data_IF_190091717104
#
_entry.id   IF_190091717104
#
_cell.length_a   1.000
_cell.length_b   1.000
_cell.length_c   1.000
_cell.angle_alpha   90.00
_cell.angle_beta   90.00
_cell.angle_gamma   90.00
#
_symmetry.space_group_name_H-M   'P 1'
#
loop_
_entity.id
_entity.type
_entity.pdbx_description
1 polymer ?
#
# COMPACT_ATOMS: atom_id res chain seq x y z
N UNK A 1 31.28 14.62 4.55
CA UNK A 1 30.51 15.24 3.89
C UNK A 1 29.17 14.64 3.87
N UNK A 2 27.77 15.62 3.96
CA UNK A 2 26.34 15.15 3.50
C UNK A 2 26.19 15.81 2.08
N UNK A 3 26.04 14.34 1.57
CA UNK A 3 25.95 14.89 0.03
C UNK A 3 24.17 14.90 0.14
N UNK A 4 23.69 16.41 -0.18
CA UNK A 4 22.55 16.50 -0.47
C UNK A 4 21.90 16.76 -1.94
N UNK A 5 20.88 15.84 -2.12
CA UNK A 5 20.64 16.12 -3.97
C UNK A 5 19.15 16.73 -3.53
N UNK A 6 18.60 17.67 -4.57
CA UNK A 6 17.51 17.80 -5.14
C UNK A 6 16.57 16.70 -5.69
N UNK A 7 15.55 15.99 -4.95
CA UNK A 7 14.83 15.30 -5.50
C UNK A 7 13.53 15.81 -6.24
N UNK A 8 13.20 14.64 -7.13
CA UNK A 8 11.98 14.99 -8.17
C UNK A 8 11.37 15.02 -7.01
N UNK A 9 9.83 15.99 -7.62
CA UNK A 9 8.65 16.27 -6.98
C UNK A 9 8.22 14.99 -6.56
N UNK A 10 8.16 14.79 -4.49
CA UNK A 10 7.19 13.39 -4.41
C UNK A 10 6.25 13.65 -3.76
N UNK A 11 4.95 13.28 -3.93
CA UNK A 11 4.08 13.24 -2.89
C UNK A 11 3.26 11.93 -2.38
N UNK A 12 4.00 10.95 -2.26
CA UNK A 12 4.47 9.69 -1.73
C UNK A 12 6.06 9.12 -1.71
N UNK A 13 6.33 8.42 -1.24
CA UNK A 13 7.80 7.62 -0.96
C UNK A 13 7.76 6.24 -0.08
N UNK A 14 8.09 5.06 -0.85
CA UNK A 14 7.91 3.77 -0.35
C UNK A 14 9.80 3.26 0.10
N UNK A 15 9.91 2.67 0.48
CA UNK A 15 11.42 2.22 0.95
C UNK A 15 11.37 0.38 1.30
N UNK A 16 12.21 0.23 0.32
CA UNK A 16 12.13 -1.32 0.91
C UNK A 16 13.91 -1.98 -0.17
N UNK A 17 13.44 -3.49 -0.64
CA UNK A 17 14.64 -4.44 -1.45
C UNK A 17 13.68 -4.34 -2.50
N UNK A 18 14.56 -3.71 -3.92
CA UNK A 18 13.53 -4.13 -5.17
C UNK A 18 14.48 -4.93 -5.91
N UNK A 19 15.73 -4.80 -6.02
CA UNK A 19 16.75 -5.57 -6.38
C UNK A 19 17.29 -6.74 -5.37
N UNK A 20 18.56 -7.70 -5.31
CA UNK A 20 18.89 -8.63 -4.36
C UNK A 20 19.98 -7.85 -3.70
N UNK A 21 20.73 -6.71 -3.58
CA UNK A 21 21.66 -6.42 -3.21
C UNK A 21 21.13 -6.42 -1.49
N UNK A 22 22.37 -5.29 -0.81
CA UNK A 22 21.40 -5.54 0.30
C UNK A 22 21.47 -3.89 0.77
N UNK A 23 21.23 -2.98 -0.10
CA UNK A 23 21.06 -1.65 0.29
C UNK A 23 19.82 -1.15 -0.16
N UNK A 24 18.83 -0.25 0.38
CA UNK A 24 17.41 0.40 0.39
C UNK A 24 17.41 0.61 -1.14
N UNK A 25 16.04 0.84 -1.58
CA UNK A 25 15.46 1.38 -2.60
C UNK A 25 14.67 1.86 -2.57
N UNK A 26 14.39 3.20 -3.43
CA UNK A 26 13.47 4.67 -3.24
C UNK A 26 12.58 4.25 -4.32
N UNK A 27 10.91 4.16 -3.98
CA UNK A 27 9.86 4.59 -5.19
C UNK A 27 9.08 5.80 -4.81
N UNK A 28 9.46 6.90 -5.36
CA UNK A 28 9.29 8.47 -5.23
C UNK A 28 7.47 8.05 -6.67
N UNK A 29 6.38 8.35 -5.91
CA UNK A 29 5.75 8.93 -6.80
C UNK A 29 4.90 10.54 -6.54
N UNK A 30 5.15 10.72 -7.42
CA UNK A 30 4.24 11.98 -8.11
C UNK A 30 2.62 12.17 -8.60
N UNK A 31 1.90 11.99 -8.12
CA UNK A 31 0.63 11.91 -7.87
C UNK A 31 0.07 13.14 -8.64
N UNK A 32 -0.36 12.90 -9.74
CA UNK A 32 -0.54 14.31 -10.47
C UNK A 32 -2.21 14.09 -10.82
N UNK A 33 -3.89 14.31 -10.59
CA UNK A 33 -4.47 13.70 -10.35
C UNK A 33 -5.41 14.67 -11.88
N UNK A 34 -5.50 13.74 -13.06
CA UNK A 34 -6.43 14.19 -14.31
C UNK A 34 -7.35 14.93 -13.90
N UNK A 35 -7.63 15.92 -14.00
CA UNK A 35 -8.46 17.08 -13.65
C UNK A 35 -9.48 16.62 -14.66
N UNK A 36 -10.42 16.35 -14.23
CA UNK A 36 -11.96 16.38 -15.25
C UNK A 36 -11.78 17.70 -15.99
N UNK A 37 -11.65 17.94 -17.44
CA UNK A 37 -11.78 19.30 -18.01
C UNK A 37 -10.73 20.38 -18.14
N UNK A 38 -9.71 19.70 -17.76
CA UNK A 38 -8.44 20.94 -17.98
C UNK A 38 -6.93 20.47 -18.65
N UNK A 39 -6.78 21.39 -19.41
CA UNK A 39 -5.81 21.40 -20.55
C UNK A 39 -4.64 20.89 -20.14
N UNK A 40 -4.24 19.58 -19.32
CA UNK A 40 -2.88 18.79 -18.88
C UNK A 40 -2.37 18.16 -20.24
N UNK A 41 -1.46 18.60 -20.30
CA UNK A 41 -0.48 17.92 -21.33
C UNK A 41 -0.37 16.72 -21.52
N UNK A 42 -0.35 15.78 -22.65
CA UNK A 42 -0.31 14.49 -22.61
C UNK A 42 0.67 13.46 -21.99
N UNK A 43 1.61 14.80 -21.81
CA UNK A 43 3.23 14.14 -20.93
C UNK A 43 3.10 14.44 -19.98
N UNK A 44 1.88 14.74 -19.12
CA UNK A 44 1.82 15.32 -17.58
C UNK A 44 1.92 13.39 -17.01
N UNK A 45 2.07 12.68 -17.58
CA UNK A 45 1.68 11.36 -16.55
C UNK A 45 2.46 11.32 -14.91
N UNK A 46 1.69 10.76 -14.27
CA UNK A 46 2.24 10.94 -13.04
C UNK A 46 3.10 9.68 -13.28
N UNK A 47 4.34 9.76 -12.64
CA UNK A 47 5.51 9.15 -12.56
C UNK A 47 6.15 8.60 -11.15
N UNK A 48 6.38 7.48 -11.25
CA UNK A 48 6.74 6.60 -9.96
C UNK A 48 8.13 6.39 -10.28
N UNK A 49 9.37 7.04 -10.00
CA UNK A 49 11.00 6.77 -9.83
C UNK A 49 11.39 6.06 -8.34
N UNK A 50 11.91 5.03 -9.40
CA UNK A 50 12.49 4.34 -8.20
C UNK A 50 14.16 4.53 -8.43
N UNK A 51 14.93 4.81 -7.21
CA UNK A 51 16.11 5.00 -7.35
C UNK A 51 17.06 3.94 -6.56
N UNK A 52 17.89 3.37 -7.03
CA UNK A 52 18.48 2.07 -6.91
C UNK A 52 19.30 2.31 -5.79
N UNK A 53 19.55 1.86 -4.53
CA UNK A 53 20.74 1.99 -3.08
C UNK A 53 21.59 1.30 -3.98
N UNK A 54 22.95 1.99 -3.15
CA UNK A 54 24.36 1.80 -2.93
C UNK A 54 24.79 1.84 -1.69
N UNK A 55 25.89 1.36 -1.74
CA UNK A 55 26.85 1.73 -0.04
C UNK A 55 26.65 3.02 -0.41
N UNK A 56 27.11 4.10 -1.34
CA UNK A 56 26.88 5.50 -1.05
C UNK A 56 25.66 6.31 -0.98
N UNK A 57 24.55 5.49 -0.72
CA UNK A 57 22.95 6.05 -0.67
C UNK A 57 22.60 6.14 -2.23
N UNK A 58 21.66 6.95 -1.97
CA UNK A 58 20.81 7.39 -3.36
C UNK A 58 21.17 8.54 -3.94
N UNK A 59 21.40 8.16 -5.04
CA UNK A 59 22.15 9.49 -6.01
C UNK A 59 20.99 9.49 -7.55
N UNK A 60 21.06 10.90 -7.88
CA UNK A 60 20.91 10.93 -9.42
C UNK A 60 21.45 10.01 -10.38
N UNK A 61 20.72 9.63 -11.44
CA UNK A 61 20.92 8.96 -12.67
C UNK A 61 21.28 7.16 -12.07
N UNK A 62 21.17 6.86 -10.80
CA UNK A 62 21.06 5.75 -10.48
C UNK A 62 19.46 5.44 -10.34
N UNK A 63 18.28 5.69 -11.23
CA UNK A 63 17.26 5.56 -11.20
C UNK A 63 16.07 5.33 -12.53
N UNK A 64 15.26 5.00 -12.50
CA UNK A 64 13.99 4.25 -13.67
C UNK A 64 13.18 5.01 -13.21
N UNK A 65 12.34 5.37 -14.46
CA UNK A 65 10.78 6.30 -14.32
C UNK A 65 9.64 5.16 -15.04
N UNK A 66 9.05 4.85 -14.20
CA UNK A 66 7.88 4.28 -14.70
C UNK A 66 6.66 5.32 -14.85
N UNK A 67 5.76 5.11 -16.14
CA UNK A 67 5.08 6.38 -16.63
C UNK A 67 3.83 5.27 -15.93
N UNK A 68 3.41 5.74 -15.10
CA UNK A 68 2.18 5.19 -14.37
C UNK A 68 1.22 6.28 -14.12
N UNK A 69 0.42 6.42 -14.79
CA UNK A 69 -0.61 8.20 -14.57
C UNK A 69 -1.49 7.51 -13.37
N UNK A 70 -1.90 8.75 -12.89
CA UNK A 70 -2.50 9.06 -11.84
C UNK A 70 -1.76 7.60 -10.65
N UNK A 71 -0.78 7.34 -10.64
CA UNK A 71 -0.05 6.41 -9.60
C UNK A 71 -0.03 7.50 -8.20
N UNK A 72 -0.46 7.11 -6.95
CA UNK A 72 -0.95 7.45 -6.03
C UNK A 72 0.05 7.21 -4.51
N UNK A 73 0.16 6.01 -4.68
CA UNK A 73 1.03 5.29 -3.62
C UNK A 73 1.87 3.94 -4.17
N UNK A 74 2.72 3.65 -3.24
CA UNK A 74 3.77 2.52 -3.72
C UNK A 74 3.63 1.67 -2.43
N UNK A 75 4.41 0.37 -2.59
CA UNK A 75 4.54 -0.29 -1.60
C UNK A 75 5.43 -1.36 -2.26
N UNK A 76 6.81 -1.84 -1.39
CA UNK A 76 8.03 -2.51 -2.13
C UNK A 76 8.07 -4.00 -1.11
N UNK A 77 8.03 -4.91 -1.71
CA UNK A 77 8.19 -5.98 -0.86
C UNK A 77 7.92 -7.63 -1.65
N UNK A 78 8.47 -8.59 -1.23
CA UNK A 78 8.23 -9.83 -2.18
C UNK A 78 7.08 -10.44 -2.01
N UNK A 79 6.32 -10.05 -2.86
CA UNK A 79 4.12 -10.58 -3.06
C UNK A 79 3.91 -11.81 -3.10
N UNK A 80 5.11 -12.66 -4.02
CA UNK A 80 5.23 -13.69 -4.66
C UNK A 80 5.86 -14.65 -4.05
N UNK A 81 6.46 -14.28 -2.87
CA UNK A 81 7.51 -15.27 -2.04
C UNK A 81 8.70 -16.12 -2.96
N UNK A 82 9.40 -15.37 -3.76
CA UNK A 82 10.03 -16.16 -4.75
C UNK A 82 11.33 -15.28 -4.30
N UNK A 83 11.46 -14.25 -3.41
CA UNK A 83 12.95 -13.93 -2.80
C UNK A 83 13.15 -12.79 -3.46
N UNK A 84 12.45 -12.46 -4.20
CA UNK A 84 12.83 -11.04 -4.80
C UNK A 84 12.07 -9.65 -4.80
N UNK A 85 12.43 -8.56 -5.10
CA UNK A 85 11.48 -7.51 -4.56
C UNK A 85 10.05 -7.23 -5.30
N UNK A 86 9.02 -7.12 -5.08
CA UNK A 86 7.94 -6.53 -5.91
C UNK A 86 7.88 -5.18 -6.24
N UNK A 87 7.59 -4.28 -6.58
CA UNK A 87 6.33 -3.07 -6.61
C UNK A 87 4.89 -3.47 -6.84
N UNK A 88 3.89 -2.56 -5.56
CA UNK A 88 2.64 -2.63 -5.98
C UNK A 88 3.17 -0.92 -6.07
N UNK A 89 2.20 -1.03 -7.31
CA UNK A 89 1.39 1.01 -7.28
C UNK A 89 0.06 1.05 -7.76
N UNK A 90 -0.35 1.59 -6.55
CA UNK A 90 -1.84 2.15 -6.30
C UNK A 90 -2.33 3.16 -7.32
N UNK A 91 -3.18 2.90 -7.96
CA UNK A 91 -3.73 4.07 -9.14
C UNK A 91 -5.00 4.47 -8.73
N UNK A 92 -5.24 5.83 -8.37
CA UNK A 92 -6.14 6.60 -8.18
C UNK A 92 -7.64 6.52 -9.11
N UNK A 93 -7.46 7.15 -10.09
CA UNK A 93 -8.55 6.75 -11.32
C UNK A 93 -8.15 6.36 -12.82
N UNK A 94 -9.00 5.75 -13.74
CA UNK A 94 -8.46 5.96 -14.89
C UNK A 94 -9.63 7.10 -15.72
N UNK A 95 -9.09 6.61 -16.76
CA UNK A 95 -9.63 8.22 -17.44
C UNK A 95 -11.37 8.29 -17.42
N UNK A 96 -12.22 7.34 -17.31
CA UNK A 96 -13.71 7.71 -17.29
C UNK A 96 -13.74 7.04 -15.55
N UNK A 97 -13.48 6.69 -14.93
CA UNK A 97 -13.78 6.00 -13.40
C UNK A 97 -12.84 5.85 -12.53
N UNK A 98 -12.91 6.04 -11.40
CA UNK A 98 -12.31 5.86 -10.10
C UNK A 98 -12.11 4.02 -10.29
N UNK A 99 -12.61 3.28 -10.66
CA UNK A 99 -12.59 1.86 -10.75
C UNK A 99 -11.34 1.84 -12.00
N UNK A 100 -10.17 1.76 -11.76
CA UNK A 100 -8.74 1.83 -12.20
C UNK A 100 -7.87 0.43 -12.14
N UNK A 101 -6.94 -0.06 -13.20
CA UNK A 101 -5.76 -1.41 -12.73
C UNK A 101 -5.25 0.07 -12.15
N UNK A 102 -4.70 -0.91 -10.82
CA UNK A 102 -3.28 -0.77 -10.10
C UNK A 102 -2.36 -1.45 -10.19
N UNK A 103 -1.15 -1.62 -10.58
CA UNK A 103 0.07 -2.04 -11.17
C UNK A 103 0.53 -3.00 -9.97
N UNK A 104 1.14 -4.34 -10.64
CA UNK A 104 1.93 -4.96 -9.74
C UNK A 104 3.16 -5.29 -10.29
N UNK A 105 4.62 -5.20 -10.53
CA UNK A 105 5.56 -5.49 -11.01
C UNK A 105 6.39 -6.62 -10.03
N UNK A 106 6.32 -7.41 -11.00
CA UNK A 106 7.45 -9.05 -10.06
C UNK A 106 8.55 -8.56 -10.47
N UNK A 107 9.21 -8.55 -9.46
CA UNK A 107 10.77 -8.18 -9.50
C UNK A 107 11.26 -9.67 -9.54
N UNK A 108 12.90 -9.37 -10.09
CA UNK A 108 13.60 -10.56 -10.58
C UNK A 108 15.21 -10.42 -9.64
N UNK A 109 14.79 -9.50 -8.79
CA UNK A 109 16.06 -9.74 -8.05
C UNK A 109 17.63 -8.25 -9.19
N UNK A 110 17.19 -8.13 -9.76
CA UNK A 110 17.97 -7.06 -11.04
C UNK A 110 17.16 -5.06 -10.62
N UNK A 111 17.64 -4.62 -11.27
CA UNK A 111 17.83 -3.53 -11.48
C UNK A 111 17.02 -2.46 -12.65
N UNK A 112 15.91 -3.81 -12.63
CA UNK A 112 15.19 -3.79 -13.89
C UNK A 112 13.67 -4.19 -13.30
N UNK A 113 12.92 -4.03 -13.85
CA UNK A 113 11.03 -4.33 -13.57
C UNK A 113 10.71 -4.60 -14.74
N UNK A 114 9.76 -5.23 -14.61
CA UNK A 114 9.29 -6.56 -15.85
C UNK A 114 8.60 -5.03 -16.95
N UNK A 115 8.75 -4.52 -18.18
CA UNK A 115 7.43 -4.02 -19.23
C UNK A 115 6.57 -4.44 -19.33
N UNK A 116 6.03 -5.34 -18.46
CA UNK A 116 4.56 -6.04 -19.02
C UNK A 116 4.19 -5.71 -17.26
N UNK A 117 3.80 -5.29 -16.33
CA UNK A 117 2.91 -5.47 -15.02
C UNK A 117 2.10 -5.73 -14.74
N UNK A 118 1.57 -6.99 -14.04
CA UNK A 118 0.44 -7.41 -13.76
C UNK A 118 -0.68 -6.23 -13.67
N UNK A 119 -2.23 -6.59 -13.78
CA UNK A 119 -2.98 -5.70 -13.39
C UNK A 119 -4.43 -5.93 -12.47
N UNK A 120 -4.38 -5.38 -11.71
CA UNK A 120 -5.17 -5.28 -10.43
C UNK A 120 -6.67 -4.45 -10.61
N UNK A 121 -7.49 -4.47 -10.11
CA UNK A 121 -8.41 -4.03 -10.21
C UNK A 121 -9.25 -2.99 -8.74
N UNK A 122 -8.34 -1.63 -8.60
CA UNK A 122 -8.92 -0.81 -7.17
C UNK A 122 -10.01 0.22 -7.80
N UNK A 123 -10.49 0.61 -6.36
CA UNK A 123 -10.93 2.20 -7.22
C UNK A 123 -10.76 3.50 -6.11
N UNK A 124 -10.50 4.14 -6.60
CA UNK A 124 -10.28 5.30 -6.01
C UNK A 124 -8.54 4.84 -4.97
N UNK A 125 -7.86 3.82 -5.26
CA UNK A 125 -6.63 3.33 -4.84
C UNK A 125 -5.87 4.68 -3.71
N UNK A 126 -5.84 4.90 -2.94
CA UNK A 126 -5.17 6.21 -1.95
C UNK A 126 -4.10 5.54 -1.65
N UNK A 127 -3.71 4.00 -1.22
CA UNK A 127 -2.95 3.83 -0.09
C UNK A 127 -2.71 2.16 -0.89
N UNK A 128 -0.68 1.86 -1.01
CA UNK A 128 -0.85 0.41 -1.27
C UNK A 128 -0.16 -0.10 0.25
N UNK A 129 -0.27 -1.51 0.61
CA UNK A 129 1.01 -2.03 1.27
C UNK A 129 1.07 -3.44 0.98
N UNK A 130 2.27 -4.21 1.27
CA UNK A 130 2.39 -5.61 1.13
C UNK A 130 2.93 -5.70 2.23
N UNK A 131 2.00 -6.84 2.68
CA UNK A 131 2.07 -7.85 3.98
C UNK A 131 2.33 -9.02 3.81
N UNK A 132 3.28 -9.49 4.75
CA UNK A 132 3.36 -11.36 5.06
C UNK A 132 2.93 -12.11 6.31
N UNK A 133 1.78 -12.11 6.38
CA UNK A 133 1.22 -12.41 7.32
C UNK A 133 2.26 -13.69 8.46
N UNK A 134 3.06 -14.37 7.91
CA UNK A 134 3.86 -14.92 8.51
C UNK A 134 4.99 -15.30 7.55
N UNK A 135 5.93 -15.60 8.07
CA UNK A 135 6.71 -16.70 6.86
C UNK A 135 6.33 -17.64 6.32
N UNK A 136 5.53 -18.68 6.51
CA UNK A 136 5.06 -19.70 5.96
C UNK A 136 3.60 -19.29 5.32
N UNK A 137 3.02 -18.03 5.59
CA UNK A 137 1.80 -17.20 4.71
C UNK A 137 2.23 -17.03 3.62
N UNK A 138 0.93 -16.99 2.43
CA UNK A 138 1.47 -15.97 1.49
C UNK A 138 1.36 -14.61 1.57
N UNK A 139 2.06 -13.76 0.83
CA UNK A 139 2.19 -12.38 1.01
C UNK A 139 0.76 -12.26 0.50
N UNK A 140 0.13 -10.69 0.89
CA UNK A 140 -0.52 -10.11 0.61
C UNK A 140 -0.32 -8.77 0.08
N UNK A 141 -0.93 -7.88 -1.04
CA UNK A 141 -1.12 -6.86 -1.33
C UNK A 141 -2.35 -5.98 -0.66
N UNK A 142 -2.53 -5.01 -0.27
CA UNK A 142 -3.60 -4.02 0.37
C UNK A 142 -3.78 -2.81 -0.19
N UNK A 143 -4.99 -2.22 -1.02
CA UNK A 143 -5.26 -1.25 -1.20
C UNK A 143 -6.47 -0.69 -0.82
N UNK A 144 -5.88 0.77 -0.04
CA UNK A 144 -7.15 1.37 0.74
C UNK A 144 -7.54 2.05 -0.52
N UNK A 145 -8.49 1.73 -0.74
CA UNK A 145 -9.67 2.34 -1.34
C UNK A 145 -10.60 3.72 -1.19
N UNK A 146 -10.50 4.74 -1.91
CA UNK A 146 -11.76 5.89 -1.19
C UNK A 146 -12.46 6.18 -2.42
N UNK A 147 -13.59 6.71 -2.23
CA UNK A 147 -14.33 7.79 -3.47
C UNK A 147 -15.00 8.51 -2.52
N UNK A 148 -14.99 9.93 -3.04
CA UNK A 148 -15.34 11.25 -2.06
C UNK A 148 -16.71 11.14 -3.30
N UNK A 149 -17.68 10.89 -2.52
CA UNK A 149 -19.51 11.19 -3.32
C UNK A 149 -20.31 10.12 -3.22
N UNK A 150 -19.85 8.60 -2.38
CA UNK A 150 -20.65 7.97 -2.77
C UNK A 150 -21.71 8.20 -1.84
N UNK A 151 -22.94 7.74 -1.60
CA UNK A 151 -24.18 7.72 -0.48
C UNK A 151 -23.84 7.37 0.97
N UNK A 152 -22.80 6.22 1.27
CA UNK A 152 -22.93 6.05 2.19
C UNK A 152 -21.24 5.48 2.24
N UNK A 153 -20.15 6.30 1.55
CA UNK A 153 -18.82 6.22 0.93
C UNK A 153 -18.30 4.55 1.59
N UNK A 154 -19.07 3.91 1.03
CA UNK A 154 -18.42 2.61 1.66
C UNK A 154 -17.83 1.61 0.89
N UNK A 155 -16.23 2.34 0.85
CA UNK A 155 -15.79 1.61 -0.80
C UNK A 155 -14.64 0.55 0.44
N UNK A 156 -14.83 -0.71 0.24
CA UNK A 156 -13.86 -1.48 0.81
C UNK A 156 -12.08 -1.40 0.82
N UNK A 157 -11.95 -1.64 1.94
CA UNK A 157 -10.13 -2.55 1.62
C UNK A 157 -10.30 -3.68 1.04
N UNK A 158 -9.09 -3.45 -0.16
CA UNK A 158 -8.93 -4.69 -1.01
C UNK A 158 -7.70 -5.24 -1.42
N UNK A 159 -8.17 -6.89 -0.90
CA UNK A 159 -6.47 -7.50 -0.41
C UNK A 159 -6.40 -8.33 -2.03
N UNK A 160 -5.15 -8.70 -2.54
CA UNK A 160 -5.02 -9.53 -3.70
C UNK A 160 -3.88 -10.68 -2.69
N UNK A 161 -4.08 -11.64 -2.47
CA UNK A 161 -3.29 -12.68 -2.47
C UNK A 161 -2.36 -12.75 -3.32
N UNK A 162 -0.71 -12.75 -2.86
CA UNK A 162 0.23 -13.39 -3.84
C UNK A 162 0.33 -14.90 -3.73
N UNK A 163 0.88 -15.89 -4.35
CA UNK A 163 1.47 -17.48 -3.96
C UNK A 163 2.87 -17.56 -5.38
N UNK A 164 3.40 -18.49 -4.84
CA UNK A 164 4.43 -19.19 -5.26
C UNK A 164 4.22 -19.47 -6.84
N UNK A 165 2.78 -19.74 -6.80
CA UNK A 165 2.70 -20.55 -8.48
C UNK A 165 2.07 -19.47 -9.03
N UNK A 166 2.07 -18.36 -8.89
CA UNK A 166 1.83 -16.94 -9.36
C UNK A 166 0.90 -15.85 -8.37
N UNK A 167 0.92 -14.66 -9.05
CA UNK A 167 -0.27 -13.40 -8.63
C UNK A 167 -1.47 -14.04 -9.29
N UNK A 168 -2.79 -13.79 -8.40
CA UNK A 168 -3.96 -13.88 -9.42
C UNK A 168 -4.74 -12.64 -9.42
N UNK A 169 -4.84 -11.89 -9.86
CA UNK A 169 -6.06 -10.30 -9.88
C UNK A 169 -7.26 -10.52 -10.19
N UNK A 170 -7.50 -11.46 -10.31
CA UNK A 170 -9.03 -11.79 -10.61
C UNK A 170 -9.38 -12.79 -8.56
N UNK A 171 -8.56 -13.04 -7.74
CA UNK A 171 -8.71 -13.14 -6.73
C UNK A 171 -8.51 -12.43 -5.81
N UNK A 172 -9.92 -11.48 -5.23
CA UNK A 172 -9.72 -10.40 -4.27
C UNK A 172 -10.37 -10.96 -3.23
N UNK A 173 -10.02 -10.23 -2.19
CA UNK A 173 -10.92 -10.26 -1.05
C UNK A 173 -11.15 -8.50 -0.64
N UNK A 174 -12.11 -8.42 -0.42
CA UNK A 174 -12.59 -7.35 0.33
C UNK A 174 -13.09 -7.15 2.03
N UNK A 175 -12.32 -6.31 2.46
CA UNK A 175 -12.93 -5.70 4.02
C UNK A 175 -13.49 -4.95 4.15
N UNK A 176 -14.70 -4.80 4.37
CA UNK A 176 -15.45 -3.61 4.88
C UNK A 176 -14.69 -2.61 5.22
N UNK A 177 -15.22 -1.02 4.74
CA UNK A 177 -14.33 -0.12 5.08
C UNK A 177 -15.07 0.96 4.92
N UNK A 178 -14.93 2.37 5.25
CA UNK A 178 -15.71 3.78 4.79
C UNK A 178 -14.54 4.62 4.40
N UNK A 179 -14.12 4.32 2.92
CA UNK A 179 -13.32 5.26 2.32
C UNK A 179 -11.94 5.53 3.32
N UNK A 180 -10.95 4.64 3.56
CA UNK A 180 -9.95 4.93 4.15
C UNK A 180 -8.80 5.31 3.48
N UNK A 181 -8.54 5.64 3.31
CA UNK A 181 -7.14 6.24 2.65
C UNK A 181 -5.96 5.66 2.71
N UNK A 182 -4.91 4.56 4.15
CA UNK A 182 -4.12 4.26 4.47
C UNK A 182 -4.36 2.93 4.65
N UNK A 183 -3.67 1.82 4.60
CA UNK A 183 -2.87 0.70 5.47
C UNK A 183 -1.48 1.16 5.91
N UNK A 184 -0.99 -0.50 6.57
CA UNK A 184 0.03 -0.82 7.43
C UNK A 184 0.19 -2.31 8.18
N UNK A 185 1.10 -2.60 7.95
CA UNK A 185 1.17 -3.82 8.99
C UNK A 185 2.39 -4.22 9.41
N UNK A 186 2.68 -4.57 11.08
CA UNK A 186 3.40 -4.74 11.23
C UNK A 186 3.03 -6.16 12.57
N UNK A 187 3.57 -6.59 12.93
CA UNK A 187 3.77 -7.34 14.32
C UNK A 187 3.42 -6.78 15.61
N UNK A 188 2.38 -6.22 16.32
CA UNK A 188 2.14 -5.11 16.87
C UNK A 188 2.37 -5.74 18.19
N UNK A 189 2.22 -7.09 18.74
CA UNK A 189 1.41 -7.90 20.04
C UNK A 189 3.31 -8.52 20.53
N UNK A 190 4.17 -9.10 19.10
CA UNK A 190 5.23 -9.74 19.24
C UNK A 190 4.92 -11.23 19.29
N UNK A 191 3.79 -11.44 18.55
CA UNK A 191 3.63 -13.06 18.93
C UNK A 191 3.71 -13.70 17.37
N UNK A 192 4.75 -13.42 16.51
CA UNK A 192 5.40 -13.89 15.62
C UNK A 192 4.35 -13.77 13.72
N UNK A 193 3.21 -13.30 14.36
CA UNK A 193 2.18 -13.05 13.05
C UNK A 193 1.97 -11.39 12.76
N UNK A 194 2.01 -10.93 11.42
CA UNK A 194 2.00 -9.62 11.46
C UNK A 194 0.19 -8.96 11.12
N UNK A 195 0.11 -8.06 12.26
CA UNK A 195 -1.01 -7.24 12.12
C UNK A 195 -1.42 -6.26 11.02
N UNK A 196 -2.88 -6.30 10.38
CA UNK A 196 -3.20 -5.18 9.56
C UNK A 196 -4.00 -4.09 9.77
N UNK A 197 -3.14 -2.89 10.02
CA UNK A 197 -3.87 -1.78 10.71
C UNK A 197 -4.45 -1.15 9.47
N UNK A 198 -5.72 -0.42 9.52
CA UNK A 198 -6.43 -0.12 8.32
C UNK A 198 -7.32 1.43 9.18
N UNK A 199 -6.84 2.53 8.05
CA UNK A 199 -8.19 3.64 8.47
C UNK A 199 -9.40 3.35 7.65
N UNK A 200 -10.03 3.81 8.58
CA UNK A 200 -11.75 3.47 7.99
C UNK A 200 -12.06 5.21 8.71
N UNK A 201 -12.99 5.35 8.13
CA UNK A 201 -13.64 6.45 7.81
C UNK A 201 -12.98 7.76 7.57
N UNK A 202 -12.07 7.42 6.66
CA UNK A 202 -11.16 8.80 6.52
C UNK A 202 -11.79 10.13 5.91
N UNK A 203 -12.57 9.82 4.77
CA UNK A 203 -13.42 10.76 4.38
C UNK A 203 -14.48 10.41 3.88
N UNK A 204 -15.70 10.40 5.58
CA UNK A 204 -16.73 10.52 5.27
C UNK A 204 -17.35 11.70 6.49
N UNK A 205 -18.55 12.07 5.91
CA UNK A 205 -19.36 12.96 6.93
C UNK A 205 -19.40 12.79 8.53
N UNK A 206 -19.48 13.87 9.25
CA UNK A 206 -19.66 13.31 10.94
C UNK A 206 -20.53 12.19 10.89
N UNK A 207 -21.46 12.52 10.18
CA UNK A 207 -23.24 11.72 10.08
C UNK A 207 -22.41 10.68 10.01
N UNK A 208 -21.73 10.12 9.20
CA UNK A 208 -21.78 8.52 8.65
C UNK A 208 -21.08 7.97 10.10
N UNK A 209 -19.45 9.13 9.99
CA UNK A 209 -19.13 8.41 11.23
C UNK A 209 -19.25 8.20 12.60
N UNK A 210 -20.09 8.96 12.87
CA UNK A 210 -20.95 8.55 14.07
C UNK A 210 -21.87 7.61 14.35
N UNK A 211 -22.05 7.29 13.16
CA UNK A 211 -23.38 6.07 13.10
C UNK A 211 -22.07 4.69 12.92
N UNK A 212 -21.11 4.87 12.77
CA UNK A 212 -20.20 3.76 12.48
C UNK A 212 -19.28 3.24 13.93
N UNK A 213 -19.91 2.00 14.11
CA UNK A 213 -19.12 1.74 15.22
C UNK A 213 -17.49 1.14 15.43
N UNK A 214 -16.99 0.92 13.86
CA UNK A 214 -16.26 0.80 13.53
C UNK A 214 -14.86 2.14 12.91
N UNK A 215 -15.73 3.21 12.67
CA UNK A 215 -14.56 4.06 12.88
C UNK A 215 -13.60 4.37 13.30
N UNK A 216 -12.53 5.12 12.43
CA UNK A 216 -11.10 4.86 13.17
C UNK A 216 -10.25 3.60 12.45
N UNK A 217 -8.86 3.72 13.42
CA UNK A 217 -8.17 3.15 13.11
C UNK A 217 -8.60 1.17 13.56
N UNK A 218 -8.91 0.19 12.20
CA UNK A 218 -8.71 -1.01 12.46
C UNK A 218 -7.56 -1.84 12.87
N UNK A 219 -7.25 -2.52 13.95
CA UNK A 219 -6.13 -3.23 13.75
C UNK A 219 -6.72 -4.51 13.85
N UNK A 220 -6.12 -5.16 13.00
CA UNK A 220 -6.97 -6.58 12.45
C UNK A 220 -5.62 -7.88 12.86
N UNK A 221 -6.09 -8.37 14.06
CA UNK A 221 -4.44 -9.58 14.62
C UNK A 221 -4.71 -10.48 13.70
N UNK A 222 -3.62 -10.78 13.44
CA UNK A 222 -2.70 -11.61 12.75
C UNK A 222 -2.92 -12.74 14.08
N UNK A 223 -2.61 -14.56 13.16
CA UNK A 223 -2.76 -15.08 13.67
C UNK A 223 -2.63 -16.73 12.71
N UNK A 224 -2.61 -17.99 13.09
CA UNK A 224 -2.56 -19.19 12.64
C UNK A 224 -3.94 -19.46 11.99
N UNK A 225 -5.06 -18.89 12.58
CA UNK A 225 -6.40 -19.35 12.13
C UNK A 225 -7.36 -17.78 11.67
N UNK A 226 -6.65 -17.12 10.76
CA UNK A 226 -7.04 -15.74 10.64
C UNK A 226 -9.09 -15.92 9.66
N UNK A 227 -9.96 -15.07 10.31
CA UNK A 227 -10.97 -15.13 9.44
C UNK A 227 -11.31 -14.50 8.13
N UNK A 228 -10.48 -13.68 7.73
CA UNK A 228 -10.44 -13.04 6.46
C UNK A 228 -9.79 -14.24 5.66
N UNK A 229 -10.71 -13.88 4.15
CA UNK A 229 -9.97 -15.47 3.73
C UNK A 229 -9.24 -15.29 2.57
N UNK A 230 -8.82 -15.84 2.24
CA UNK A 230 -7.48 -16.33 1.18
C UNK A 230 -6.62 -17.46 1.33
N UNK A 231 -5.87 -17.60 1.60
CA UNK A 231 -4.89 -19.13 1.21
C UNK A 231 -4.14 -19.20 2.31
N UNK A 232 -4.20 -20.46 2.96
CA UNK A 232 -3.74 -21.02 3.92
C UNK A 232 -4.46 -20.23 5.39
N UNK A 233 -3.99 -21.17 6.06
CA UNK A 233 -5.00 -20.87 7.62
C UNK A 233 -4.64 -19.44 8.17
N UNK A 234 -2.92 -19.36 8.46
CA UNK A 234 -2.20 -18.13 8.71
C UNK A 234 -2.74 -16.69 8.54
N UNK A 235 -3.49 -15.72 9.17
CA UNK A 235 -4.27 -14.63 7.79
C UNK A 235 -5.02 -13.86 8.68
N UNK A 236 -5.00 -12.70 9.05
CA UNK A 236 -5.69 -11.56 9.69
C UNK A 236 -6.84 -12.25 9.89
N UNK A 237 -7.47 -11.81 11.28
CA UNK A 237 -8.57 -11.98 12.16
C UNK A 237 -9.81 -11.26 11.78
N UNK A 238 -10.83 -11.02 11.08
CA UNK A 238 -11.93 -10.25 11.50
C UNK A 238 -12.03 -9.77 12.97
N UNK A 239 -12.65 -11.23 13.93
CA UNK A 239 -13.31 -11.18 14.61
C UNK A 239 -12.53 -11.01 16.05
N UNK A 240 -11.16 -10.75 15.73
CA UNK A 240 -9.72 -10.14 16.98
C UNK A 240 -9.88 -8.95 15.78
N UNK A 241 -9.97 -7.93 15.97
CA UNK A 241 -9.83 -6.32 16.11
C UNK A 241 -9.91 -5.57 17.56
N UNK A 242 -9.42 -4.87 17.27
CA UNK A 242 -9.28 -3.24 17.90
C UNK A 242 -9.28 -2.54 16.97
N UNK A 243 -10.13 -1.25 17.68
CA UNK A 243 -10.66 0.08 16.98
C UNK A 243 -10.05 0.99 18.07
N UNK A 244 -9.20 2.23 17.39
CA UNK A 244 -8.84 3.30 18.06
C UNK A 244 -9.51 4.25 17.57
N UNK A 245 -10.24 5.15 18.13
CA UNK A 245 -11.08 6.08 18.06
C UNK A 245 -10.62 7.24 17.50
N UNK A 246 -10.49 7.17 15.65
CA UNK A 246 -9.72 8.81 15.14
C UNK A 246 -9.97 9.23 14.26
N UNK A 247 -10.92 10.25 14.46
CA UNK A 247 -11.87 11.43 13.08
C UNK A 247 -10.65 11.80 12.16
N UNK A 248 -11.52 11.38 10.89
CA UNK A 248 -10.29 11.73 9.81
C UNK A 248 -8.33 11.93 9.42
N UNK A 249 -8.50 10.45 10.55
CA UNK A 249 -6.86 10.37 10.65
C UNK A 249 -6.67 10.27 8.62
N UNK A 250 -5.81 10.71 8.89
CA UNK A 250 -4.78 10.52 7.09
C UNK A 250 -3.50 9.72 6.53
N UNK A 251 -2.97 8.98 8.01
CA UNK A 251 -2.00 8.79 8.20
C UNK A 251 -2.02 7.73 9.63
N UNK A 252 -0.76 6.63 9.01
CA UNK A 252 -0.44 5.59 10.06
C UNK A 252 0.75 5.75 10.07
N UNK A 253 1.75 5.81 11.22
CA UNK A 253 3.34 5.03 11.38
C UNK A 253 3.41 3.89 12.34
N UNK A 254 3.78 3.23 12.23
CA UNK A 254 4.67 2.18 13.48
C UNK A 254 6.21 2.44 13.55
N UNK A 255 6.56 2.64 14.75
CA UNK A 255 7.48 2.61 15.25
C UNK A 255 7.69 2.28 16.76
N UNK A 256 8.75 1.28 16.85
CA UNK A 256 9.09 1.40 18.79
C UNK A 256 9.73 2.69 18.92
N UNK A 257 8.93 3.79 19.39
CA UNK A 257 9.57 5.40 19.37
C UNK A 257 9.96 5.51 21.03
N UNK A 258 9.92 4.55 22.29
CA UNK A 258 10.63 4.52 23.65
C UNK A 258 11.27 3.74 23.72
N UNK A 259 11.82 3.10 22.67
CA UNK A 259 12.56 2.16 22.84
C UNK A 259 12.48 0.81 24.02
N UNK A 260 11.19 0.46 24.07
CA UNK A 260 11.06 -0.73 25.24
C UNK A 260 10.79 -1.96 24.52
N UNK A 261 10.65 -1.99 23.08
CA UNK A 261 10.48 -3.13 22.53
C UNK A 261 9.47 -3.71 21.88
N UNK A 262 8.25 -3.01 22.09
CA UNK A 262 7.17 -2.62 21.76
C UNK A 262 6.87 -1.63 20.48
N UNK A 263 5.98 -2.00 19.56
CA UNK A 263 5.86 -0.60 18.07
C UNK A 263 4.60 -0.10 19.05
N UNK A 264 5.02 1.24 19.28
CA UNK A 264 3.66 2.15 18.80
C UNK A 264 3.02 2.44 17.73
N UNK A 265 1.74 3.21 17.56
CA UNK A 265 1.27 3.45 16.27
C UNK A 265 0.66 4.70 16.63
N UNK A 266 1.27 5.55 15.43
CA UNK A 266 0.68 7.46 15.48
C UNK A 266 0.12 7.23 13.95
N UNK A 267 -0.79 7.92 14.76
CA UNK A 267 -1.89 8.45 13.73
C UNK A 267 -1.92 9.58 13.73
N UNK A 268 -2.34 10.52 12.28
CA UNK A 268 -2.49 12.01 11.89
C UNK A 268 -2.92 12.19 11.06
#
# INVERSE_FOLDING_TARGET
MIDSYEAQPATHLAVGRLDDDEWPDLALTDFKPIASASRASPDAAAIVTILWGTPSGVGPGLGVSLKVPNARATAIGDLNADGHGDLVVAVYQGSRSTRAPSQVFLGRGGRELPDSPLAVITEGAEGATIARPAASAPPVAVFANSLRRTLDDAVPVRLYWGSRDGFSAAASVDIPNLSGYKSSASDLNGDGHVDLILVNAGDVSEEVAARALDAGINIYWGGADGAIRGPGPTRFDRDRRAVLPAQHAGSINVADLDADGFLDVVVG
#
